data_IF_846651020329
#
_entry.id   IF_846651020329
#
_cell.length_a   1.000
_cell.length_b   1.000
_cell.length_c   1.000
_cell.angle_alpha   90.00
_cell.angle_beta   90.00
_cell.angle_gamma   90.00
#
_symmetry.space_group_name_H-M   'P 1'
#
loop_
_entity.id
_entity.type
_entity.pdbx_description
1 polymer ?
#
# COMPACT_ATOMS: atom_id res chain seq x y z
N UNK A 1 -15.42 -6.25 0.39
CA UNK A 1 -15.58 -5.75 -1.17
C UNK A 1 -14.86 -4.86 -1.01
N UNK A 2 -14.02 -5.01 -2.30
CA UNK A 2 -13.08 -4.14 -2.78
C UNK A 2 -13.38 -4.12 -4.25
N UNK A 3 -13.68 -2.91 -4.35
CA UNK A 3 -14.00 -2.59 -6.15
C UNK A 3 -13.87 -0.93 -6.04
N UNK A 4 -12.89 -0.80 -5.51
CA UNK A 4 -12.12 0.36 -5.83
C UNK A 4 -12.10 1.09 -7.58
N UNK A 5 -12.29 1.54 -8.38
CA UNK A 5 -11.74 1.38 -9.95
C UNK A 5 -10.42 2.93 -9.41
N UNK A 6 -9.42 2.25 -8.96
CA UNK A 6 -8.19 2.83 -8.43
C UNK A 6 -7.24 2.52 -9.59
N UNK A 7 -7.30 3.59 -10.89
CA UNK A 7 -6.26 3.62 -11.68
C UNK A 7 -5.44 4.55 -12.01
N UNK A 8 -5.09 5.53 -10.93
CA UNK A 8 -4.05 6.68 -11.09
C UNK A 8 -3.95 6.56 -9.27
N UNK A 9 -2.61 6.94 -9.70
CA UNK A 9 -1.31 7.12 -8.11
C UNK A 9 -2.31 8.40 -7.46
N UNK A 10 -3.19 9.47 -8.01
CA UNK A 10 -3.74 10.44 -7.00
C UNK A 10 -4.68 9.76 -5.88
N UNK A 11 -5.42 8.47 -6.53
CA UNK A 11 -5.93 8.06 -5.14
C UNK A 11 -5.29 7.25 -3.73
N UNK A 12 -4.07 6.62 -4.66
CA UNK A 12 -3.63 6.17 -3.86
C UNK A 12 -2.63 7.42 -3.08
N UNK A 13 -1.97 7.86 -3.22
CA UNK A 13 -1.65 9.30 -2.61
C UNK A 13 -2.41 10.02 -1.37
N UNK A 14 -3.74 10.21 -1.66
CA UNK A 14 -4.76 9.98 -0.26
C UNK A 14 -3.99 9.31 0.82
N UNK A 15 -3.85 8.16 0.64
CA UNK A 15 -3.17 6.90 1.59
C UNK A 15 -2.53 7.76 2.78
N UNK A 16 -1.57 8.59 2.16
CA UNK A 16 -0.59 9.01 2.48
C UNK A 16 -0.84 9.56 3.69
N UNK A 17 -1.63 10.75 3.72
CA UNK A 17 -2.42 11.42 4.79
C UNK A 17 -2.67 10.75 5.66
N UNK A 18 -3.41 9.25 5.62
CA UNK A 18 -3.25 8.46 7.22
C UNK A 18 -2.14 8.00 7.60
N UNK A 19 -2.14 8.50 8.78
CA UNK A 19 -0.99 8.32 9.28
C UNK A 19 -0.93 7.22 10.25
N UNK A 20 -2.02 6.58 10.83
CA UNK A 20 -2.67 5.53 11.07
C UNK A 20 -2.82 4.37 10.47
N UNK A 21 -2.37 4.41 8.69
CA UNK A 21 -2.83 3.13 7.75
C UNK A 21 -1.45 2.17 7.88
N UNK A 22 -1.93 1.11 8.70
CA UNK A 22 -0.71 0.03 9.60
C UNK A 22 -1.23 -1.11 8.14
N UNK A 23 -2.59 -1.31 7.44
CA UNK A 23 -2.60 -2.39 6.73
C UNK A 23 -3.39 -1.81 5.40
N UNK A 24 -3.44 -2.36 4.46
CA UNK A 24 -3.62 -2.10 3.19
C UNK A 24 -4.31 -3.25 2.33
N UNK A 25 -4.79 -3.55 1.73
CA UNK A 25 -5.14 -4.35 0.95
C UNK A 25 -6.12 -3.81 -0.48
N UNK A 26 -5.10 -4.07 -1.50
CA UNK A 26 -4.96 -3.72 -2.71
C UNK A 26 -4.88 -4.33 -4.05
N UNK A 27 -5.09 -5.79 -4.06
CA UNK A 27 -5.88 -6.62 -5.27
C UNK A 27 -6.99 -6.39 -5.66
N UNK A 28 -7.05 -6.95 -6.90
CA UNK A 28 -8.39 -6.47 -7.72
C UNK A 28 -8.46 -5.14 -8.04
N UNK A 29 -7.70 -3.95 -7.78
CA UNK A 29 -7.73 -3.00 -8.64
C UNK A 29 -6.59 -3.18 -9.83
N UNK A 30 -7.23 -2.16 -10.75
CA UNK A 30 -6.09 -2.36 -12.27
C UNK A 30 -4.73 -1.36 -12.25
N UNK A 31 -4.51 -0.79 -11.12
CA UNK A 31 -3.13 -0.32 -10.63
C UNK A 31 -2.61 -1.33 -10.29
N UNK A 32 -3.18 -2.31 -9.05
CA UNK A 32 -1.95 -3.21 -8.72
C UNK A 32 -1.64 -4.20 -9.77
N UNK A 33 -2.51 -4.65 -10.80
CA UNK A 33 -2.55 -5.50 -12.09
C UNK A 33 -1.49 -5.29 -12.86
N UNK A 34 -1.63 -3.27 -13.27
CA UNK A 34 -0.69 -2.65 -13.85
C UNK A 34 1.08 -2.77 -13.44
N UNK A 35 0.83 -2.73 -11.90
CA UNK A 35 2.18 -2.37 -10.97
C UNK A 35 2.55 -3.60 -10.24
N UNK A 36 1.91 -4.95 -10.45
CA UNK A 36 1.99 -5.94 -9.62
C UNK A 36 3.43 -6.00 -9.25
N UNK A 37 4.37 -6.18 -10.33
CA UNK A 37 6.11 -6.49 -9.80
C UNK A 37 6.60 -5.47 -9.26
N UNK A 38 6.42 -4.11 -9.25
CA UNK A 38 6.74 -3.04 -8.44
C UNK A 38 5.72 -2.76 -7.31
N UNK A 39 4.61 -2.90 -7.16
CA UNK A 39 3.61 -2.73 -6.43
C UNK A 39 4.26 -2.63 -4.84
N UNK A 40 5.13 -3.73 -4.45
CA UNK A 40 5.49 -3.54 -3.09
C UNK A 40 6.48 -2.50 -2.88
N UNK A 41 7.72 -2.29 -4.13
CA UNK A 41 8.37 -1.66 -4.01
C UNK A 41 7.68 0.32 -3.83
N UNK A 42 6.79 0.22 -5.27
CA UNK A 42 6.14 1.68 -4.78
C UNK A 42 5.53 1.98 -3.49
N UNK A 43 4.69 1.45 -2.99
CA UNK A 43 3.47 1.43 -1.71
C UNK A 43 4.69 1.92 -0.94
N UNK A 44 6.06 0.71 -0.70
CA UNK A 44 6.62 1.06 0.42
C UNK A 44 7.74 2.39 0.52
N UNK A 45 7.62 3.05 -1.00
CA UNK A 45 8.21 3.90 -1.00
C UNK A 45 7.35 5.30 -0.54
N UNK A 46 6.19 4.88 -1.08
CA UNK A 46 4.77 6.27 -1.10
C UNK A 46 3.83 5.75 0.69
N UNK A 47 4.27 4.89 1.47
CA UNK A 47 3.52 4.69 2.30
C UNK A 47 4.43 3.74 3.72
N UNK A 48 5.68 4.63 4.20
CA UNK A 48 6.71 4.64 4.86
C UNK A 48 5.88 3.48 6.26
N UNK A 49 4.85 4.29 6.45
CA UNK A 49 3.98 3.95 7.92
C UNK A 49 3.24 2.06 7.58
N UNK A 50 3.33 2.02 5.87
CA UNK A 50 2.40 0.56 5.95
C UNK A 50 2.95 -0.68 6.55
N UNK A 51 2.82 -1.30 7.93
CA UNK A 51 3.04 -2.58 7.72
C UNK A 51 2.63 -3.97 7.37
N UNK A 52 1.81 -3.97 6.35
CA UNK A 52 1.03 -5.01 5.99
C UNK A 52 0.48 -4.35 4.61
N UNK A 53 0.65 -5.41 3.94
CA UNK A 53 0.02 -5.05 2.29
C UNK A 53 -0.41 -6.07 1.45
N UNK A 54 -1.40 -6.64 1.38
CA UNK A 54 -2.42 -7.50 0.60
C UNK A 54 -2.18 -8.72 1.57
N UNK A 55 -2.21 -8.36 2.70
CA UNK A 55 -1.81 -9.73 3.96
C UNK A 55 -0.41 -10.49 4.11
N UNK A 56 0.30 -9.65 2.64
CA UNK A 56 2.00 -9.51 3.10
C UNK A 56 2.71 -9.15 4.24
N UNK A 57 3.37 -9.12 5.14
CA UNK A 57 3.80 -8.17 6.09
C UNK A 57 5.51 -7.18 5.43
N UNK A 58 4.79 -6.04 5.18
CA UNK A 58 6.46 -5.22 4.47
C UNK A 58 7.71 -5.43 5.64
N UNK A 59 8.11 -6.09 5.92
CA UNK A 59 9.68 -6.09 6.82
C UNK A 59 9.99 -4.89 5.77
N UNK A 60 10.08 -3.84 6.97
CA UNK A 60 11.19 -2.54 6.83
C UNK A 60 11.86 -2.95 8.36
N UNK A 61 12.97 -2.72 8.17
CA UNK A 61 13.74 -2.35 9.42
C UNK A 61 13.72 -1.47 10.38
N UNK A 62 12.12 -0.68 10.05
CA UNK A 62 12.42 0.04 10.73
C UNK A 62 10.69 0.02 11.49
N UNK A 63 11.62 0.15 13.02
CA UNK A 63 10.62 0.66 14.27
C UNK A 63 9.61 -0.27 14.83
N UNK A 64 10.36 -2.00 15.18
CA UNK A 64 10.03 -2.47 16.57
C UNK A 64 10.56 -1.40 17.65
N UNK A 65 9.88 -0.34 17.96
CA UNK A 65 9.49 0.77 18.86
C UNK A 65 8.28 0.72 19.41
N UNK A 66 8.66 -0.34 20.95
CA UNK A 66 7.84 -0.41 22.07
C UNK A 66 6.91 -1.26 22.15
#
# INVERSE_FOLDING_TARGET
>A
MAHNLVKDWSEFNKLQDIQSLEELLFVGNPLFEAFEETWLSEVSRRLPNLKILDGTPIIREEGDKE
#
